data_IF_198191824671
#
_entry.id   IF_198191824671
#
_cell.length_a   1.000
_cell.length_b   1.000
_cell.length_c   1.000
_cell.angle_alpha   90.00
_cell.angle_beta   90.00
_cell.angle_gamma   90.00
#
_symmetry.space_group_name_H-M   'P 1'
#
loop_
_entity.id
_entity.type
_entity.pdbx_description
1 polymer ?
#
# COMPACT_ATOMS: atom_id res chain seq x y z
N UNK A 1 26.15 -12.20 10.50
CA UNK A 1 26.12 -11.10 9.30
C UNK A 1 24.94 -11.40 9.00
N UNK A 2 23.69 -10.35 9.69
CA UNK A 2 22.26 -10.71 9.36
C UNK A 2 21.72 -9.58 7.94
N UNK A 3 21.09 -10.33 7.52
CA UNK A 3 20.43 -10.05 5.85
C UNK A 3 19.65 -8.68 5.86
N UNK A 4 19.53 -8.09 5.38
CA UNK A 4 18.86 -6.34 4.72
C UNK A 4 17.16 -6.94 5.09
N UNK A 5 16.51 -7.84 5.71
CA UNK A 5 15.36 -8.37 4.98
C UNK A 5 14.90 -8.85 6.17
N UNK A 6 14.96 -7.83 7.03
CA UNK A 6 14.04 -7.93 8.13
C UNK A 6 13.11 -8.48 8.54
N UNK A 7 12.98 -9.49 9.15
CA UNK A 7 11.12 -10.12 8.58
C UNK A 7 10.18 -8.93 9.08
N UNK A 8 9.36 -9.38 8.31
CA UNK A 8 8.20 -8.03 8.74
C UNK A 8 7.88 -8.10 10.06
N UNK A 9 7.84 -7.62 10.54
CA UNK A 9 7.44 -8.16 12.30
C UNK A 9 5.64 -7.08 12.03
N UNK A 10 5.03 -7.89 11.78
CA UNK A 10 3.47 -7.76 11.92
C UNK A 10 3.24 -6.84 13.01
N UNK A 11 2.75 -5.42 13.11
CA UNK A 11 2.83 -5.14 14.14
C UNK A 11 1.82 -5.50 14.89
N UNK A 12 1.57 -5.36 15.89
CA UNK A 12 0.02 -5.77 16.69
C UNK A 12 -0.86 -4.80 16.12
N UNK A 13 -2.19 -5.89 16.32
CA UNK A 13 -3.58 -4.88 15.70
C UNK A 13 -4.10 -4.17 16.17
N UNK A 14 -4.65 -2.77 15.72
CA UNK A 14 -4.47 -1.42 16.71
C UNK A 14 -5.92 -1.86 17.19
N UNK A 15 -5.73 -1.58 18.99
CA UNK A 15 -6.89 -1.30 19.83
C UNK A 15 -8.38 -0.72 19.17
N UNK A 16 -9.65 -1.64 18.94
CA UNK A 16 -10.61 -1.03 18.84
C UNK A 16 -11.10 -1.92 16.64
N UNK A 17 -9.89 -2.19 16.23
CA UNK A 17 -10.13 -2.50 14.77
C UNK A 17 -10.98 -4.16 15.34
N UNK A 18 -12.28 -3.92 14.75
CA UNK A 18 -12.78 -5.17 15.36
C UNK A 18 -13.01 -6.19 14.46
N UNK A 19 -12.30 -7.03 13.90
CA UNK A 19 -13.19 -8.23 13.53
C UNK A 19 -13.55 -9.01 14.54
N UNK A 20 -14.65 -9.13 14.31
CA UNK A 20 -15.21 -10.12 15.30
C UNK A 20 -15.02 -11.36 15.30
N UNK A 21 -14.17 -11.49 16.53
CA UNK A 21 -13.66 -13.01 16.86
C UNK A 21 -14.83 -13.98 16.06
N UNK A 22 -14.81 -14.22 15.25
CA UNK A 22 -15.73 -15.44 14.58
C UNK A 22 -15.63 -17.06 15.97
N UNK A 23 -16.79 -17.07 16.62
CA UNK A 23 -16.97 -17.95 17.71
C UNK A 23 -16.13 -19.37 16.60
N UNK A 24 -14.99 -19.38 16.73
CA UNK A 24 -14.55 -21.04 16.52
C UNK A 24 -15.18 -22.00 17.26
N UNK A 25 -16.25 -22.48 16.38
CA UNK A 25 -17.22 -23.93 17.18
C UNK A 25 -15.77 -24.61 17.35
N UNK A 26 -16.14 -25.30 19.07
CA UNK A 26 -15.11 -26.23 19.35
C UNK A 26 -14.29 -27.27 18.22
N UNK A 27 -13.78 -27.23 17.73
CA UNK A 27 -13.02 -28.19 16.62
C UNK A 27 -13.57 -29.45 17.15
N UNK A 28 -13.83 -30.32 17.28
CA UNK A 28 -14.13 -31.51 17.24
C UNK A 28 -13.29 -32.18 16.64
N UNK A 29 -12.50 -33.20 16.99
CA UNK A 29 -11.53 -34.11 16.55
C UNK A 29 -12.23 -35.00 15.78
N UNK A 30 -13.05 -34.41 14.26
CA UNK A 30 -12.94 -35.81 13.68
C UNK A 30 -11.87 -36.21 12.81
N UNK A 31 -11.27 -37.07 13.55
CA UNK A 31 -10.47 -38.19 13.00
C UNK A 31 -10.13 -37.73 11.22
N UNK A 32 -8.91 -37.82 11.04
CA UNK A 32 -8.97 -37.59 9.36
C UNK A 32 -9.04 -38.91 8.58
N UNK A 33 -10.70 -38.86 7.95
CA UNK A 33 -10.71 -40.20 7.91
C UNK A 33 -9.87 -41.02 6.08
N UNK A 34 -9.28 -40.30 5.41
CA UNK A 34 -8.39 -40.01 4.58
C UNK A 34 -7.64 -38.79 4.10
N UNK A 35 -6.06 -38.99 4.09
CA UNK A 35 -5.57 -37.38 3.38
C UNK A 35 -5.79 -37.58 2.02
N UNK A 36 -6.10 -36.44 2.03
CA UNK A 36 -6.08 -35.68 0.85
C UNK A 36 -4.94 -35.18 -0.04
N UNK A 37 -4.82 -35.04 -1.41
CA UNK A 37 -3.85 -34.49 -1.59
C UNK A 37 -3.78 -32.64 -1.22
N UNK A 38 -2.33 -32.18 -0.98
CA UNK A 38 -2.45 -30.72 -0.91
C UNK A 38 -3.53 -29.68 -1.27
N UNK A 39 -3.13 -29.95 -2.92
CA UNK A 39 -3.79 -28.93 -3.82
C UNK A 39 -5.54 -28.98 -3.08
N UNK A 40 -6.00 -29.87 -3.27
CA UNK A 40 -7.43 -30.19 -2.61
C UNK A 40 -7.82 -29.68 -0.93
N UNK A 41 -6.91 -29.73 -0.42
CA UNK A 41 -6.85 -29.30 1.06
C UNK A 41 -6.70 -28.15 1.13
N UNK A 42 -5.52 -27.18 0.06
CA UNK A 42 -5.74 -25.72 -0.17
C UNK A 42 -7.18 -25.28 -0.65
N UNK A 43 -7.34 -25.72 -1.74
CA UNK A 43 -8.83 -25.60 -2.42
C UNK A 43 -9.98 -25.41 -1.04
N UNK A 44 -10.19 -25.94 -0.44
CA UNK A 44 -10.95 -26.54 0.31
C UNK A 44 -11.15 -25.43 1.62
N UNK A 45 -10.07 -24.93 1.96
CA UNK A 45 -9.41 -24.21 2.78
C UNK A 45 -10.08 -22.68 2.41
N UNK A 46 -9.72 -22.55 1.37
CA UNK A 46 -9.81 -21.15 0.60
C UNK A 46 -11.12 -20.70 0.29
N UNK A 47 -12.32 -21.61 0.07
CA UNK A 47 -13.63 -21.72 -0.66
C UNK A 47 -14.38 -21.50 0.81
N UNK A 48 -13.55 -22.20 1.88
CA UNK A 48 -14.63 -21.73 3.48
C UNK A 48 -13.77 -20.68 3.82
N UNK A 49 -12.83 -19.57 3.54
CA UNK A 49 -13.20 -18.37 4.16
C UNK A 49 -14.02 -17.19 2.95
N UNK A 50 -14.11 -16.35 3.54
CA UNK A 50 -14.89 -15.08 3.26
C UNK A 50 -14.10 -13.66 3.73
N UNK A 51 -13.62 -12.90 2.99
CA UNK A 51 -13.26 -11.60 2.92
C UNK A 51 -13.74 -10.86 4.31
N UNK A 52 -12.91 -10.55 5.37
CA UNK A 52 -13.69 -9.53 6.10
C UNK A 52 -14.36 -7.96 5.36
N UNK A 53 -15.35 -7.18 6.16
CA UNK A 53 -15.74 -5.94 5.65
C UNK A 53 -14.78 -5.22 5.93
N UNK A 54 -14.59 -4.41 4.92
CA UNK A 54 -13.94 -3.22 4.84
C UNK A 54 -14.38 -1.96 6.23
N UNK A 55 -12.88 -1.86 6.34
CA UNK A 55 -12.59 -0.23 7.58
C UNK A 55 -12.09 1.16 7.26
N UNK A 56 -12.83 2.30 7.73
CA UNK A 56 -11.69 3.24 7.49
C UNK A 56 -10.96 3.17 8.98
N UNK A 57 -9.34 3.43 8.39
CA UNK A 57 -8.51 3.58 9.41
C UNK A 57 -7.67 4.78 8.93
N UNK A 58 -7.28 5.19 10.18
CA UNK A 58 -6.00 6.38 10.10
C UNK A 58 -4.51 5.51 8.94
N UNK A 59 -3.84 6.39 8.54
CA UNK A 59 -3.64 6.52 7.70
C UNK A 59 -2.04 5.76 8.37
N UNK A 60 -1.73 6.44 9.44
CA UNK A 60 -0.14 5.95 10.46
C UNK A 60 -1.03 4.29 10.81
N UNK A 61 -1.91 3.77 10.75
CA UNK A 61 -2.04 2.51 11.44
C UNK A 61 -2.53 1.43 9.84
N UNK A 62 -2.56 2.15 8.57
CA UNK A 62 -2.63 1.49 7.54
C UNK A 62 -1.32 0.59 7.12
N UNK A 63 -0.67 0.40 7.70
CA UNK A 63 1.01 -0.02 7.21
C UNK A 63 0.36 -1.84 7.41
N UNK A 64 0.88 -2.41 6.30
CA UNK A 64 0.58 -4.44 6.17
C UNK A 64 -1.02 -4.38 6.88
N UNK A 65 -1.85 -3.36 6.15
CA UNK A 65 -3.27 -3.80 5.43
C UNK A 65 -3.78 -4.14 4.09
N UNK A 66 -4.91 -4.69 3.81
CA UNK A 66 -4.56 -4.65 2.21
C UNK A 66 -6.08 -3.65 1.73
N UNK A 67 -5.79 -2.66 0.70
CA UNK A 67 -6.59 -1.65 -0.22
C UNK A 67 -8.33 -2.21 -0.10
N UNK A 68 -9.35 -2.12 0.29
CA UNK A 68 -10.73 -2.49 0.10
C UNK A 68 -11.01 -1.59 -1.68
N UNK A 69 -10.45 -0.50 -1.81
CA UNK A 69 -10.54 -0.42 -3.39
C UNK A 69 -9.49 0.38 -3.92
N UNK A 70 -9.64 1.02 -4.74
CA UNK A 70 -8.50 1.45 -5.67
C UNK A 70 -8.59 3.12 -5.20
N UNK A 71 -7.24 3.53 -5.16
CA UNK A 71 -6.82 5.25 -5.04
C UNK A 71 -6.17 5.48 -6.00
N UNK A 72 -7.11 6.64 -6.47
CA UNK A 72 -6.91 7.18 -7.92
C UNK A 72 -6.36 8.64 -7.37
N UNK A 73 -5.39 9.20 -7.84
CA UNK A 73 -5.54 10.92 -7.46
C UNK A 73 -6.07 11.79 -8.28
N UNK A 74 -6.06 12.88 -6.98
CA UNK A 74 -7.35 13.96 -8.08
C UNK A 74 -6.35 14.79 -8.58
N UNK A 75 -5.42 14.71 -8.70
CA UNK A 75 -4.36 16.23 -9.20
C UNK A 75 -3.54 15.01 -9.16
N UNK A 76 -2.74 16.22 -10.47
CA UNK A 76 -1.61 15.76 -10.87
C UNK A 76 -0.20 16.79 -10.01
N UNK A 77 1.24 15.90 -9.87
CA UNK A 77 2.02 16.41 -8.76
C UNK A 77 2.79 16.46 -9.72
N UNK A 78 4.27 17.30 -10.14
CA UNK A 78 3.28 18.41 -9.59
C UNK A 78 2.36 19.42 -10.07
N UNK A 79 1.93 20.05 -9.84
CA UNK A 79 -0.06 20.41 -10.61
C UNK A 79 0.24 21.78 -11.37
N UNK A 80 2.01 22.19 -11.73
CA UNK A 80 2.55 23.13 -12.51
C UNK A 80 3.60 22.54 -13.27
N UNK A 81 3.91 23.28 -14.32
CA UNK A 81 5.05 22.97 -14.55
C UNK A 81 5.93 23.38 -14.13
N UNK A 82 7.01 22.92 -13.29
CA UNK A 82 7.94 22.96 -12.19
C UNK A 82 9.76 22.91 -12.75
N UNK A 83 10.23 22.93 -12.67
CA UNK A 83 11.77 23.27 -12.66
C UNK A 83 12.15 21.85 -11.79
N UNK A 84 12.64 20.64 -12.06
CA UNK A 84 13.52 19.78 -11.23
C UNK A 84 14.82 20.16 -11.07
N UNK A 85 15.49 21.52 -11.11
CA UNK A 85 16.98 21.76 -11.36
C UNK A 85 16.97 23.34 -10.66
N UNK A 86 18.27 23.41 -9.86
CA UNK A 86 18.63 25.22 -9.84
C UNK A 86 19.19 25.46 -11.74
N UNK A 87 18.24 26.77 -12.31
CA UNK A 87 18.67 27.31 -13.54
C UNK A 87 17.68 28.40 -14.27
N UNK A 88 18.04 28.66 -15.64
CA UNK A 88 17.35 29.30 -16.50
C UNK A 88 16.31 28.33 -17.35
N UNK A 89 15.30 29.07 -17.80
CA UNK A 89 14.47 28.26 -18.37
C UNK A 89 14.25 29.19 -19.83
N UNK A 90 14.92 28.86 -20.87
CA UNK A 90 15.52 28.84 -22.04
C UNK A 90 14.28 28.44 -23.34
N UNK A 91 14.56 29.31 -24.70
CA UNK A 91 13.59 28.91 -25.52
C UNK A 91 14.49 28.17 -26.15
N UNK A 92 13.86 26.94 -27.01
CA UNK A 92 14.10 25.83 -27.70
C UNK A 92 15.95 26.65 -28.70
N UNK A 93 16.63 25.92 -28.51
CA UNK A 93 17.66 26.61 -29.72
C UNK A 93 18.16 27.71 -28.85
N UNK A 94 18.21 28.07 -27.96
CA UNK A 94 18.91 29.17 -27.30
C UNK A 94 20.54 29.05 -27.09
N UNK A 95 21.19 30.14 -27.90
CA UNK A 95 22.78 29.85 -27.73
C UNK A 95 23.33 31.26 -27.52
N UNK A 96 24.61 31.38 -26.67
CA UNK A 96 25.44 32.41 -26.99
C UNK A 96 24.75 33.37 -25.56
N UNK A 97 25.07 34.70 -25.50
CA UNK A 97 25.11 35.42 -24.20
C UNK A 97 23.20 36.16 -23.90
N UNK A 98 22.49 35.50 -23.06
CA UNK A 98 21.40 35.91 -22.89
C UNK A 98 20.94 36.79 -21.74
N UNK A 99 19.82 38.30 -21.43
CA UNK A 99 19.28 38.56 -20.27
C UNK A 99 18.62 37.93 -19.64
N UNK A 100 18.88 37.95 -18.56
CA UNK A 100 18.01 37.42 -17.21
C UNK A 100 16.60 38.68 -17.03
N UNK A 101 15.52 38.13 -17.40
CA UNK A 101 14.31 39.05 -17.41
C UNK A 101 13.41 38.53 -16.21
N UNK A 102 13.77 38.03 -15.51
CA UNK A 102 12.97 37.40 -14.12
C UNK A 102 13.70 36.10 -13.44
N UNK A 103 13.00 36.22 -12.24
CA UNK A 103 12.98 34.62 -11.61
C UNK A 103 11.73 34.37 -10.82
N UNK A 104 11.93 33.04 -11.05
CA UNK A 104 10.66 32.14 -10.68
C UNK A 104 11.39 31.05 -9.46
N UNK A 105 10.24 30.90 -8.05
CA UNK A 105 11.17 30.63 -7.00
C UNK A 105 9.62 29.70 -6.40
N UNK A 106 9.88 28.58 -6.06
CA UNK A 106 9.47 27.61 -4.93
C UNK A 106 7.91 28.36 -4.33
N UNK A 107 6.62 28.69 -4.98
CA UNK A 107 5.64 29.50 -3.97
C UNK A 107 5.65 30.77 -4.17
N UNK A 108 6.39 31.63 -5.11
CA UNK A 108 6.08 32.51 -5.53
C UNK A 108 5.90 33.07 -7.00
#
# INVERSE_FOLDING_TARGET
MEGPWAEPRLRPRPAGTGCARAKVAAWEHRGVTEPIPIAEARSRVLESIRPLDAEEVALKDALGRVLAEDVVSEAAVPPFDGSAMDGFALPPGAEGSLEVVGESRAGR
#
